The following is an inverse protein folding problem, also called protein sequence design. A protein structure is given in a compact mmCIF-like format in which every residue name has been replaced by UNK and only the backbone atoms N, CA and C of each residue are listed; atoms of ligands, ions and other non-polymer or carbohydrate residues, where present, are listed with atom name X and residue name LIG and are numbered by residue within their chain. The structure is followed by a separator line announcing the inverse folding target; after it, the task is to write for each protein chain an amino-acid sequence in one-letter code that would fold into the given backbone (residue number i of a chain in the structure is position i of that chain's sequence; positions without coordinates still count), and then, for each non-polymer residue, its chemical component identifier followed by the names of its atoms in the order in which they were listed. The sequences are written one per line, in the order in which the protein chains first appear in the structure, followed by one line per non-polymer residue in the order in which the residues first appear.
data_IF_974105453929
#
_entry.id   IF_974105453929
#
_cell.length_a   1.000
_cell.length_b   1.000
_cell.length_c   1.000
_cell.angle_alpha   90.00
_cell.angle_beta   90.00
_cell.angle_gamma   90.00
#
_symmetry.space_group_name_H-M   'P 1'
#
loop_
_entity.id
_entity.type
_entity.pdbx_description
1 polymer ?
#
# COMPACT_ATOMS: atom_id res chain seq x y z
N UNK A 1 21.65 55.28 -3.68
CA UNK A 1 20.96 53.81 -4.12
C UNK A 1 22.06 52.82 -3.79
N UNK A 2 21.37 52.07 -2.97
CA UNK A 2 22.25 51.26 -2.26
C UNK A 2 21.59 49.62 -2.80
N UNK A 3 22.16 48.64 -4.17
CA UNK A 3 21.92 47.53 -4.03
C UNK A 3 21.75 46.61 -3.54
N UNK A 4 20.90 45.55 -2.43
CA UNK A 4 21.04 44.34 -1.68
C UNK A 4 21.52 42.94 -2.57
N UNK A 5 22.42 42.41 -2.46
CA UNK A 5 22.30 41.46 -3.42
C UNK A 5 22.18 40.13 -2.57
N UNK A 6 21.39 39.74 -1.85
CA UNK A 6 21.43 38.38 -1.50
C UNK A 6 19.31 37.23 -2.30
N UNK A 7 19.52 37.81 -3.28
CA UNK A 7 18.88 36.54 -3.57
C UNK A 7 19.05 35.39 -3.33
N UNK A 8 18.99 34.82 -2.18
CA UNK A 8 19.02 32.97 -2.37
C UNK A 8 17.95 32.50 -3.64
N UNK A 9 18.76 32.07 -4.73
CA UNK A 9 18.18 31.22 -5.69
C UNK A 9 17.60 29.94 -5.12
N UNK A 10 16.16 29.91 -4.15
CA UNK A 10 15.83 28.33 -3.58
C UNK A 10 16.04 27.90 -5.41
N UNK A 11 17.67 26.69 -5.34
CA UNK A 11 17.28 25.42 -6.07
C UNK A 11 16.44 24.42 -5.90
N UNK A 12 15.38 25.05 -6.67
CA UNK A 12 14.18 23.62 -6.02
C UNK A 12 14.52 22.51 -6.60
N UNK A 13 15.31 21.26 -6.16
CA UNK A 13 15.79 20.38 -6.17
C UNK A 13 14.69 19.44 -6.50
N UNK A 14 14.31 19.58 -8.41
CA UNK A 14 13.52 18.68 -9.01
C UNK A 14 13.88 17.09 -8.75
N UNK A 15 13.14 16.31 -7.82
CA UNK A 15 13.53 15.03 -7.55
C UNK A 15 13.40 14.14 -9.04
N UNK A 16 14.53 14.08 -9.23
CA UNK A 16 14.50 12.85 -10.56
C UNK A 16 13.24 12.13 -10.48
N UNK A 17 12.55 11.54 -11.63
CA UNK A 17 11.45 11.28 -11.56
C UNK A 17 12.06 9.68 -11.55
N UNK A 18 12.10 8.58 -10.06
CA UNK A 18 12.41 8.02 -9.89
C UNK A 18 11.85 6.22 -10.55
N UNK A 19 12.41 5.75 -11.61
CA UNK A 19 11.72 4.58 -12.74
C UNK A 19 11.01 3.64 -11.76
N UNK A 20 10.46 2.37 -12.07
CA UNK A 20 9.47 1.19 -10.90
C UNK A 20 11.04 0.27 -11.22
N UNK A 21 11.65 0.13 -12.25
CA UNK A 21 13.32 -0.52 -12.05
C UNK A 21 14.29 0.19 -10.81
N UNK A 22 13.98 1.06 -10.61
CA UNK A 22 15.22 2.38 -9.95
C UNK A 22 15.08 2.10 -8.45
N UNK A 23 13.50 2.09 -8.62
CA UNK A 23 13.08 1.77 -7.21
C UNK A 23 13.67 0.34 -6.19
N UNK A 24 12.92 -0.34 -7.35
CA UNK A 24 13.54 -1.95 -6.66
C UNK A 24 14.72 -2.00 -6.54
N UNK A 25 15.36 -1.38 -7.52
CA UNK A 25 17.04 -2.06 -7.77
C UNK A 25 17.60 -1.43 -6.47
N UNK A 26 16.57 0.09 -5.63
CA UNK A 26 17.28 0.52 -4.30
C UNK A 26 16.56 -0.08 -3.24
N UNK A 27 15.63 -0.78 -3.24
CA UNK A 27 15.60 -1.69 -2.48
C UNK A 27 16.60 -2.80 -2.05
N UNK A 28 16.70 -3.29 -3.09
CA UNK A 28 17.33 -4.87 -3.28
C UNK A 28 18.59 -4.36 -3.15
N UNK A 29 19.19 -3.28 -2.98
CA UNK A 29 20.47 -2.88 -3.04
C UNK A 29 20.38 -2.32 -1.53
N UNK A 30 19.60 -1.81 -0.92
CA UNK A 30 18.72 -1.42 0.90
C UNK A 30 19.16 -3.01 1.50
N UNK A 31 18.83 -3.83 0.97
CA UNK A 31 18.39 -5.07 1.69
C UNK A 31 19.80 -5.77 1.87
N UNK A 32 20.51 -5.46 1.15
CA UNK A 32 22.02 -6.32 1.03
C UNK A 32 22.84 -5.86 1.92
N UNK A 33 22.66 -4.72 2.55
CA UNK A 33 23.38 -3.55 3.07
C UNK A 33 23.73 -4.28 4.67
N UNK A 34 24.67 -4.41 5.59
CA UNK A 34 24.78 -5.06 6.61
C UNK A 34 25.40 -4.19 7.72
N UNK A 35 24.93 -4.48 9.02
CA UNK A 35 25.99 -3.37 9.95
C UNK A 35 27.26 -3.30 9.44
N UNK A 36 27.90 -4.49 9.21
CA UNK A 36 29.52 -4.39 9.07
C UNK A 36 29.74 -3.24 7.54
N UNK A 37 28.96 -2.94 7.11
CA UNK A 37 29.00 -2.03 5.33
C UNK A 37 28.26 -0.62 5.52
N UNK A 38 27.34 -0.53 6.39
CA UNK A 38 26.57 0.63 6.77
C UNK A 38 26.06 0.82 8.02
N UNK A 39 26.03 2.12 8.57
CA UNK A 39 25.10 2.53 9.56
C UNK A 39 23.49 2.48 9.50
N UNK A 40 23.67 2.09 8.31
CA UNK A 40 22.04 2.17 8.36
C UNK A 40 21.70 0.41 7.76
N UNK A 41 22.11 -0.47 8.58
CA UNK A 41 21.60 -1.94 8.28
C UNK A 41 20.51 -2.28 7.64
N UNK A 42 20.17 -3.05 6.22
CA UNK A 42 18.96 -3.11 5.31
C UNK A 42 18.20 -4.43 5.88
N UNK A 43 19.23 -5.41 6.32
CA UNK A 43 18.56 -6.95 6.99
C UNK A 43 17.59 -6.55 6.88
N UNK A 44 16.38 -6.13 7.13
CA UNK A 44 15.02 -5.89 7.70
C UNK A 44 14.10 -6.03 6.53
N UNK A 45 15.00 -5.52 5.20
CA UNK A 45 14.26 -5.89 3.78
C UNK A 45 14.43 -6.81 2.67
N UNK A 46 15.29 -7.65 3.69
CA UNK A 46 15.74 -8.86 3.19
C UNK A 46 14.58 -9.80 1.89
N UNK A 47 13.71 -10.17 3.15
CA UNK A 47 12.58 -10.83 2.30
C UNK A 47 11.54 -9.71 1.21
N UNK A 48 11.75 -8.90 1.34
CA UNK A 48 10.42 -8.03 0.33
C UNK A 48 11.53 -7.45 -0.99
N UNK A 49 13.37 -7.48 -0.35
CA UNK A 49 14.18 -7.57 -2.02
C UNK A 49 14.36 -8.97 -2.48
N UNK A 50 13.92 -10.09 -1.63
CA UNK A 50 14.27 -11.52 -2.69
C UNK A 50 12.76 -11.69 -3.18
N UNK A 51 11.89 -10.92 -2.83
CA UNK A 51 9.85 -11.05 -3.44
C UNK A 51 10.41 -9.93 -4.75
N UNK A 52 10.86 -8.85 -4.38
CA UNK A 52 10.92 -8.05 -5.63
C UNK A 52 11.54 -9.10 -6.96
N UNK A 53 12.89 -9.60 -6.05
CA UNK A 53 13.57 -10.23 -7.12
C UNK A 53 13.04 -11.69 -8.14
N UNK A 54 12.05 -11.74 -7.69
CA UNK A 54 11.00 -12.98 -8.23
C UNK A 54 10.43 -12.48 -9.12
N UNK A 55 10.15 -10.97 -9.69
CA UNK A 55 9.56 -10.89 -10.41
C UNK A 55 10.44 -10.02 -11.73
N UNK A 56 11.43 -9.33 -11.21
CA UNK A 56 12.93 -9.60 -12.55
C UNK A 56 13.14 -10.88 -12.93
N UNK A 57 13.19 -11.45 -12.28
CA UNK A 57 13.15 -13.36 -12.83
C UNK A 57 12.55 -13.34 -13.99
N UNK A 58 10.66 -13.05 -13.83
CA UNK A 58 10.59 -13.18 -14.69
C UNK A 58 10.46 -12.57 -16.35
N UNK A 59 10.72 -11.30 -15.80
CA UNK A 59 10.76 -10.13 -16.91
C UNK A 59 11.89 -10.72 -17.77
N UNK A 60 13.15 -10.90 -17.05
CA UNK A 60 14.47 -11.84 -18.07
C UNK A 60 14.28 -12.79 -19.17
N UNK A 61 13.08 -13.15 -18.59
CA UNK A 61 13.53 -15.17 -19.42
C UNK A 61 11.75 -14.42 -19.86
N UNK A 62 12.11 -14.28 -21.59
CA UNK A 62 11.37 -14.22 -22.31
C UNK A 62 10.75 -15.42 -22.82
N UNK A 63 9.74 -15.55 -22.80
CA UNK A 63 8.39 -16.86 -22.23
C UNK A 63 7.93 -17.15 -20.67
N UNK A 64 7.19 -16.44 -20.02
CA UNK A 64 6.62 -16.58 -18.78
C UNK A 64 5.20 -16.96 -19.25
N UNK A 65 4.94 -18.41 -19.45
CA UNK A 65 3.67 -18.65 -19.07
C UNK A 65 3.41 -19.35 -17.69
N UNK A 66 2.17 -18.86 -17.22
CA UNK A 66 1.76 -19.13 -15.83
C UNK A 66 2.31 -19.51 -14.39
N UNK A 67 2.69 -18.95 -13.43
CA UNK A 67 2.69 -18.32 -12.22
C UNK A 67 2.08 -17.74 -11.38
N UNK A 68 1.37 -16.81 -11.59
CA UNK A 68 0.75 -15.92 -11.05
C UNK A 68 -0.43 -16.52 -10.36
N UNK A 69 -0.72 -18.01 -10.17
CA UNK A 69 -1.98 -18.46 -9.71
C UNK A 69 -1.82 -19.17 -8.02
N UNK A 70 -1.43 -18.45 -7.25
CA UNK A 70 -1.50 -19.16 -5.81
C UNK A 70 -2.40 -18.41 -4.94
N UNK A 71 -3.10 -16.94 -5.31
CA UNK A 71 -3.47 -16.49 -4.67
C UNK A 71 -5.15 -16.08 -4.67
N UNK A 72 -5.71 -16.71 -6.20
CA UNK A 72 -6.69 -16.00 -6.64
C UNK A 72 -8.11 -16.34 -5.51
N UNK A 73 -8.16 -15.69 -4.63
CA UNK A 73 -9.75 -15.77 -4.15
C UNK A 73 -10.76 -16.43 -5.00
N UNK A 74 -10.95 -17.13 -4.59
CA UNK A 74 -12.67 -17.51 -5.64
C UNK A 74 -13.48 -16.61 -5.44
N UNK A 75 -13.26 -15.50 -5.45
CA UNK A 75 -14.71 -14.81 -5.41
C UNK A 75 -14.89 -13.87 -6.70
N UNK A 76 -15.78 -14.53 -7.13
CA UNK A 76 -16.56 -14.51 -8.81
C UNK A 76 -16.88 -12.49 -9.40
N UNK A 77 -16.07 -11.76 -8.56
CA UNK A 77 -16.46 -10.24 -8.52
C UNK A 77 -15.01 -9.88 -8.81
N UNK A 78 -14.61 -9.25 -9.74
CA UNK A 78 -13.80 -8.03 -10.04
C UNK A 78 -13.81 -7.65 -9.02
N UNK A 79 -12.72 -7.34 -7.99
CA UNK A 79 -12.19 -6.26 -6.74
C UNK A 79 -11.39 -4.84 -7.54
N UNK A 80 -11.73 -3.57 -7.19
CA UNK A 80 -10.66 -2.99 -7.31
C UNK A 80 -9.76 -3.02 -6.59
N UNK A 81 -7.92 -3.10 -6.90
CA UNK A 81 -6.81 -3.15 -6.35
C UNK A 81 -6.41 -1.58 -5.64
N UNK A 82 -6.78 -0.69 -6.34
CA UNK A 82 -6.01 0.43 -6.44
C UNK A 82 -7.31 1.35 -7.03
N UNK A 83 -7.37 2.41 -5.65
CA UNK A 83 -8.33 3.53 -6.00
C UNK A 83 -7.51 4.95 -5.97
N UNK A 84 -7.91 5.78 -6.84
CA UNK A 84 -7.09 7.03 -6.83
C UNK A 84 -8.55 7.96 -6.99
N UNK A 85 -8.76 9.22 -5.59
CA UNK A 85 -9.41 10.19 -5.65
C UNK A 85 -8.13 11.57 -5.81
N UNK A 86 -8.59 12.16 -6.88
CA UNK A 86 -7.68 13.34 -7.35
C UNK A 86 -8.27 14.73 -6.84
N UNK A 87 -8.04 15.46 -5.86
CA UNK A 87 -8.58 16.72 -5.62
C UNK A 87 -8.73 17.64 -6.63
N UNK A 88 -10.03 17.77 -7.48
CA UNK A 88 -10.38 19.20 -8.26
C UNK A 88 -11.05 20.15 -7.33
N UNK A 89 -10.95 21.39 -7.86
CA UNK A 89 -11.20 23.01 -7.45
C UNK A 89 -12.65 22.62 -7.17
N UNK A 90 -14.04 21.63 -7.68
CA UNK A 90 -14.74 21.61 -7.28
C UNK A 90 -15.20 19.96 -6.93
N UNK A 91 -15.13 19.01 -7.42
CA UNK A 91 -15.06 17.66 -7.51
C UNK A 91 -14.08 16.35 -7.44
N UNK A 92 -14.21 16.07 -6.46
CA UNK A 92 -13.14 14.30 -6.42
C UNK A 92 -13.19 13.55 -7.69
N UNK A 93 -12.54 13.66 -8.52
CA UNK A 93 -12.32 12.22 -9.41
C UNK A 93 -12.11 11.43 -8.89
N UNK A 94 -12.32 9.97 -9.66
CA UNK A 94 -12.08 8.85 -8.73
C UNK A 94 -11.46 7.85 -10.46
N UNK A 95 -10.53 7.56 -10.32
CA UNK A 95 -9.92 6.59 -11.02
C UNK A 95 -9.54 4.89 -10.04
N UNK A 96 -10.27 3.88 -10.94
CA UNK A 96 -10.23 2.62 -9.98
C UNK A 96 -9.03 1.30 -11.16
N UNK A 97 -8.16 0.92 -10.48
CA UNK A 97 -7.62 -0.10 -11.74
C UNK A 97 -7.49 -1.39 -10.63
N UNK A 98 -7.78 -2.43 -11.25
CA UNK A 98 -7.44 -3.80 -11.43
C UNK A 98 -6.12 -4.15 -11.19
N UNK A 99 -6.25 -5.81 -10.74
CA UNK A 99 -4.67 -6.09 -10.55
C UNK A 99 -4.03 -6.18 -11.90
N UNK A 100 -4.11 -6.32 -12.89
CA UNK A 100 -3.49 -6.26 -14.08
C UNK A 100 -3.40 -5.30 -15.29
N UNK A 101 -3.63 -3.92 -15.13
CA UNK A 101 -3.53 -2.56 -15.24
C UNK A 101 -2.51 -1.49 -14.31
N UNK A 102 -1.66 -2.38 -13.71
CA UNK A 102 -0.64 -1.26 -13.44
C UNK A 102 0.39 -0.60 -14.29
N UNK A 103 0.75 -1.39 -15.49
CA UNK A 103 1.04 -0.12 -16.80
C UNK A 103 0.21 1.23 -16.67
N UNK A 104 -1.00 0.75 -16.85
CA UNK A 104 -2.39 1.73 -17.09
C UNK A 104 -2.46 2.92 -16.17
N UNK A 105 -1.81 2.15 -14.54
CA UNK A 105 -1.92 3.18 -13.95
C UNK A 105 -0.41 4.21 -14.37
N UNK A 106 0.52 3.66 -13.98
CA UNK A 106 2.21 4.16 -14.57
C UNK A 106 1.95 5.16 -15.54
N UNK A 107 1.59 4.93 -16.38
CA UNK A 107 0.91 6.17 -17.45
C UNK A 107 -0.04 7.46 -17.26
N UNK A 108 -0.85 6.88 -16.20
CA UNK A 108 -1.89 7.75 -15.79
C UNK A 108 -1.07 9.24 -14.84
N UNK A 109 -1.95 10.51 -15.45
CA UNK A 109 -0.99 11.22 -15.06
C UNK A 109 -0.31 11.36 -13.47
N UNK A 110 1.12 12.35 -13.50
CA UNK A 110 1.74 12.44 -12.19
C UNK A 110 1.05 13.25 -11.09
N UNK A 111 1.23 12.81 -10.60
CA UNK A 111 1.67 13.39 -8.64
C UNK A 111 0.55 15.13 -8.70
N UNK A 112 -0.37 15.53 -8.00
CA UNK A 112 -1.49 16.57 -8.40
C UNK A 112 0.09 17.55 -8.33
N UNK A 113 -0.63 18.45 -9.07
CA UNK A 113 0.20 20.08 -9.11
C UNK A 113 0.20 20.46 -7.67
N UNK A 114 0.79 21.44 -7.35
CA UNK A 114 1.12 22.48 -5.95
C UNK A 114 -0.57 23.24 -5.74
N UNK A 115 -1.29 22.65 -4.97
CA UNK A 115 -2.26 23.30 -4.21
C UNK A 115 -3.66 21.96 -4.70
N UNK A 116 -3.28 21.08 -5.20
CA UNK A 116 -4.46 19.87 -4.94
C UNK A 116 -3.48 18.39 -4.48
N UNK A 117 -4.73 17.93 -4.05
CA UNK A 117 -4.61 16.36 -2.81
C UNK A 117 -4.71 15.37 -3.37
N UNK A 118 -4.15 14.27 -3.94
CA UNK A 118 -4.69 12.67 -3.94
C UNK A 118 -4.12 11.75 -3.17
N UNK A 119 -5.44 10.97 -2.79
CA UNK A 119 -5.63 10.02 -1.50
C UNK A 119 -5.76 8.58 -3.11
N UNK A 120 -5.09 7.50 -2.47
CA UNK A 120 -4.52 6.55 -3.00
C UNK A 120 -5.11 5.55 -1.96
N UNK A 121 -6.10 4.44 -2.26
CA UNK A 121 -6.51 3.03 -1.14
C UNK A 121 -5.79 2.23 -2.00
N UNK A 122 -5.28 1.45 -1.16
CA UNK A 122 -4.83 -0.22 -1.87
C UNK A 122 -5.46 -1.05 -1.04
N UNK A 123 -5.88 -1.68 -1.51
CA UNK A 123 -6.89 -2.90 -1.37
C UNK A 123 -6.06 -4.27 -1.51
N UNK A 124 -6.16 -5.55 -1.04
CA UNK A 124 -5.44 -7.17 -0.79
C UNK A 124 -4.40 -6.99 -1.38
N UNK A 125 -3.62 -7.65 -1.82
CA UNK A 125 -2.24 -8.63 -1.91
C UNK A 125 -1.68 -7.43 -3.37
N UNK A 126 -0.84 -6.56 -3.08
CA UNK A 126 -0.18 -6.26 -4.09
C UNK A 126 1.38 -7.48 -4.69
N UNK A 127 1.30 -7.08 -6.54
CA UNK A 127 2.07 -7.96 -6.82
C UNK A 127 3.49 -6.84 -6.85
N UNK A 128 4.34 -7.61 -7.00
CA UNK A 128 5.82 -6.38 -7.00
C UNK A 128 5.97 -5.33 -7.88
N UNK A 129 5.19 -5.85 -9.14
CA UNK A 129 5.28 -4.95 -10.23
C UNK A 129 4.33 -3.55 -9.90
N UNK A 130 3.41 -3.80 -8.99
CA UNK A 130 2.96 -2.89 -8.52
C UNK A 130 2.79 -2.02 -7.27
N UNK A 131 3.86 -2.49 -6.50
CA UNK A 131 5.03 -1.55 -5.48
C UNK A 131 5.91 -1.16 -6.08
N UNK A 132 6.51 -1.65 -6.79
CA UNK A 132 7.09 -0.94 -8.00
C UNK A 132 7.36 0.21 -8.42
N UNK A 133 5.62 0.04 -9.32
CA UNK A 133 5.04 1.78 -9.85
C UNK A 133 4.41 2.40 -8.86
N UNK A 134 3.90 2.00 -7.34
CA UNK A 134 3.30 3.28 -6.50
C UNK A 134 4.56 3.20 -5.83
N UNK A 135 5.33 3.02 -5.40
CA UNK A 135 6.77 3.50 -4.69
C UNK A 135 7.03 4.44 -5.86
N UNK A 136 7.78 4.70 -6.87
CA UNK A 136 8.31 5.27 -7.77
C UNK A 136 7.49 6.68 -8.31
N UNK A 137 6.55 6.18 -8.13
CA UNK A 137 5.78 7.40 -8.52
C UNK A 137 5.34 8.44 -7.19
N UNK A 138 5.41 7.86 -6.06
CA UNK A 138 4.74 8.42 -4.96
C UNK A 138 6.30 8.96 -3.93
N UNK A 139 7.25 7.59 -4.30
CA UNK A 139 8.41 8.15 -3.48
C UNK A 139 8.25 8.04 -2.18
N UNK A 140 7.41 6.15 -2.24
CA UNK A 140 7.06 5.83 -0.78
C UNK A 140 8.21 5.13 0.12
N UNK A 141 8.53 5.42 0.87
CA UNK A 141 9.67 4.29 2.07
C UNK A 141 9.10 2.84 2.13
N UNK A 142 10.40 2.24 1.37
CA UNK A 142 10.22 0.57 1.58
C UNK A 142 8.91 0.02 2.91
N UNK A 143 9.92 0.97 4.23
CA UNK A 143 9.32 0.76 5.55
C UNK A 143 7.99 0.25 5.56
N UNK A 144 7.06 1.88 4.66
CA UNK A 144 5.59 1.34 4.22
C UNK A 144 5.27 0.05 4.18
N UNK A 145 6.02 -0.44 3.06
CA UNK A 145 5.32 -1.89 2.64
C UNK A 145 5.85 -3.29 3.38
N UNK A 146 7.09 -3.01 4.14
CA UNK A 146 7.70 -4.47 4.96
C UNK A 146 6.63 -4.40 5.90
N UNK A 147 5.77 -2.72 6.31
CA UNK A 147 5.34 -3.29 7.39
C UNK A 147 3.56 -3.74 7.10
N UNK A 148 3.29 -3.40 5.62
CA UNK A 148 2.09 -3.91 5.39
C UNK A 148 2.03 -5.39 4.99
N UNK A 149 3.13 -5.83 4.79
CA UNK A 149 3.32 -7.19 3.99
C UNK A 149 4.63 -8.06 4.96
N UNK A 150 4.10 -7.53 6.15
CA UNK A 150 4.50 -8.48 7.38
C UNK A 150 4.53 -10.60 7.22
N UNK A 151 3.86 -10.88 6.27
CA UNK A 151 3.55 -11.75 6.13
C UNK A 151 4.01 -13.01 5.33
N UNK A 152 5.09 -11.60 4.93
CA UNK A 152 6.53 -12.51 4.06
C UNK A 152 7.51 -12.76 4.78
N UNK A 153 7.05 -12.33 6.35
CA UNK A 153 8.27 -12.67 7.00
C UNK A 153 8.59 -14.28 7.69
N UNK A 154 8.74 -14.96 6.79
CA UNK A 154 8.91 -16.41 7.03
C UNK A 154 9.69 -17.14 8.25
N UNK A 155 10.43 -16.21 8.47
CA UNK A 155 11.73 -16.51 9.43
C UNK A 155 11.93 -15.59 10.66
N UNK A 156 11.13 -15.98 12.25
CA UNK A 156 11.58 -15.15 13.21
C UNK A 156 12.84 -14.67 13.39
N UNK A 157 13.81 -15.34 12.95
CA UNK A 157 15.30 -15.02 13.42
C UNK A 157 15.89 -14.13 12.55
N UNK A 158 15.44 -14.24 11.20
CA UNK A 158 15.97 -13.34 10.68
C UNK A 158 15.37 -11.85 11.03
N UNK A 159 14.42 -11.59 11.52
CA UNK A 159 13.43 -10.45 11.87
C UNK A 159 13.70 -9.81 12.95
N UNK A 160 14.73 -11.04 14.02
CA UNK A 160 14.33 -10.69 15.39
C UNK A 160 14.59 -9.45 16.66
N UNK A 161 15.59 -8.37 15.77
CA UNK A 161 15.23 -7.04 16.20
C UNK A 161 14.90 -6.34 15.21
N UNK A 162 13.90 -6.31 14.50
CA UNK A 162 13.41 -5.34 13.32
C UNK A 162 12.37 -4.60 13.41
N UNK A 163 11.84 -4.79 15.12
CA UNK A 163 10.73 -4.35 15.46
C UNK A 163 11.19 -3.45 17.00
N UNK A 164 10.54 -3.00 17.27
CA UNK A 164 10.27 -2.01 16.93
C UNK A 164 11.00 -0.96 16.16
N UNK A 165 10.52 -1.00 14.64
CA UNK A 165 11.07 0.16 13.86
C UNK A 165 11.40 1.56 14.30
N UNK A 166 12.57 2.01 14.32
CA UNK A 166 13.30 3.43 14.70
C UNK A 166 12.41 4.16 14.54
N UNK A 167 12.10 5.12 15.13
CA UNK A 167 11.01 6.23 15.31
C UNK A 167 11.10 7.25 14.02
N UNK A 168 12.44 7.30 13.44
CA UNK A 168 12.78 8.53 12.08
C UNK A 168 12.62 7.31 11.13
N UNK A 169 12.04 6.28 10.93
CA UNK A 169 11.42 5.28 9.82
C UNK A 169 9.85 5.31 9.41
N UNK A 170 9.47 6.13 11.11
CA UNK A 170 8.02 6.13 11.08
C UNK A 170 7.35 7.99 10.66
N UNK A 171 8.47 8.63 10.63
CA UNK A 171 8.19 10.00 10.31
C UNK A 171 7.36 10.37 9.07
N UNK A 172 6.78 10.02 8.06
CA UNK A 172 6.05 9.84 7.19
C UNK A 172 4.88 8.82 6.75
N UNK A 173 4.77 8.31 8.34
CA UNK A 173 3.80 6.81 8.65
C UNK A 173 2.83 6.99 9.44
N UNK A 174 1.46 7.55 9.25
CA UNK A 174 0.83 7.50 10.61
C UNK A 174 -0.12 6.14 10.21
N UNK A 175 -0.83 5.85 11.37
CA UNK A 175 -1.63 4.58 11.48
C UNK A 175 -2.97 5.13 12.09
N UNK A 176 -4.66 5.06 11.22
CA UNK A 176 -4.93 5.63 11.89
C UNK A 176 -6.26 4.40 12.26
N UNK A 177 -6.23 4.70 13.56
CA UNK A 177 -7.42 3.88 14.09
C UNK A 177 -9.28 3.99 13.85
N UNK A 178 -9.38 3.23 12.84
CA UNK A 178 -10.67 3.09 12.65
C UNK A 178 -11.46 2.14 13.53
N UNK A 179 -12.61 2.30 13.80
CA UNK A 179 -12.98 1.50 14.83
C UNK A 179 -14.28 1.24 14.04
N UNK A 180 -14.93 -0.03 13.02
CA UNK A 180 -15.46 -0.20 12.14
C UNK A 180 -16.55 -1.72 13.48
N UNK A 181 -17.93 -0.91 13.11
CA UNK A 181 -18.89 -1.61 13.89
C UNK A 181 -19.30 -2.28 12.48
N UNK A 182 -18.83 -3.45 12.51
CA UNK A 182 -19.35 -4.68 11.39
C UNK A 182 -20.98 -5.00 12.30
N UNK A 183 -21.49 -4.78 11.27
CA UNK A 183 -22.95 -5.66 11.50
C UNK A 183 -22.52 -6.69 10.04
N UNK A 184 -22.30 -8.15 10.77
CA UNK A 184 -22.65 -8.98 9.80
C UNK A 184 -24.49 -9.59 9.63
N UNK A 185 -25.22 -9.09 8.53
CA UNK A 185 -26.18 -9.46 8.05
C UNK A 185 -26.32 -11.31 7.85
N UNK A 186 -25.42 -11.37 8.04
CA UNK A 186 -25.39 -12.79 7.81
C UNK A 186 -25.04 -14.26 8.92
N UNK A 187 -24.96 -13.97 10.35
CA UNK A 187 -25.73 -15.09 11.05
C UNK A 187 -26.97 -15.25 11.60
N UNK A 188 -27.60 -15.83 10.46
CA UNK A 188 -28.73 -16.51 10.90
C UNK A 188 -29.91 -15.52 10.69
N UNK A 189 -30.67 -15.45 10.16
CA UNK A 189 -32.09 -14.51 9.74
C UNK A 189 -32.95 -15.32 10.71
N UNK A 190 -32.79 -15.13 11.86
CA UNK A 190 -33.52 -14.98 13.08
C UNK A 190 -34.18 -13.51 13.45
N UNK A 191 -35.19 -13.39 12.74
CA UNK A 191 -36.33 -12.11 12.94
C UNK A 191 -36.29 -11.84 13.88
N UNK A 192 -35.62 -10.61 14.52
CA UNK A 192 -35.42 -10.03 15.85
C UNK A 192 -36.77 -9.24 16.07
N UNK A 193 -37.18 -9.24 15.58
CA UNK A 193 -38.87 -8.52 15.25
C UNK A 193 -39.65 -9.75 15.32
N UNK A 194 -39.59 -10.92 15.39
CA UNK A 194 -40.55 -11.48 15.69
C UNK A 194 -40.53 -12.17 17.03
N UNK A 195 -39.39 -12.42 17.82
CA UNK A 195 -39.02 -12.47 19.25
C UNK A 195 -39.52 -11.17 19.94
N UNK A 196 -39.74 -9.72 19.35
CA UNK A 196 -40.28 -8.95 19.83
C UNK A 196 -42.20 -8.46 20.14
N UNK A 197 -42.17 -9.57 19.02
CA UNK A 197 -43.98 -9.57 19.34
C UNK A 197 -44.47 -10.98 19.72
N UNK A 198 -43.69 -11.63 19.89
CA UNK A 198 -44.08 -12.99 20.79
C UNK A 198 -44.26 -13.05 22.22
N UNK A 199 -43.88 -11.88 22.95
CA UNK A 199 -43.74 -11.44 24.31
C UNK A 199 -45.03 -10.71 24.89
N UNK A 200 -45.61 -10.11 23.79
CA UNK A 200 -46.49 -9.32 24.20
C UNK A 200 -47.79 -9.63 23.85
N UNK A 201 -47.94 -10.94 23.71
CA UNK A 201 -49.47 -11.84 23.98
C UNK A 201 -49.61 -12.87 24.96
N UNK A 202 -48.51 -13.06 26.24
CA UNK A 202 -48.55 -14.14 26.97
C UNK A 202 -49.14 -13.40 28.22
N UNK A 203 -49.68 -11.74 28.02
CA UNK A 203 -50.11 -10.89 29.14
C UNK A 203 -51.40 -10.97 29.51
N UNK A 204 -52.54 -11.43 28.78
CA UNK A 204 -53.98 -11.23 28.68
C UNK A 204 -54.54 -12.27 29.01
N UNK A 205 -54.10 -13.25 29.09
CA UNK A 205 -55.21 -14.54 29.72
C UNK A 205 -54.67 -15.23 30.65
N UNK A 206 -55.14 -14.72 31.94
CA UNK A 206 -55.56 -15.71 32.95
C UNK A 206 -56.54 -14.41 33.77
N UNK A 207 -57.46 -14.55 33.90
CA UNK A 207 -58.85 -13.81 34.89
C UNK A 207 -60.31 -14.94 34.72
#
# INVERSE_FOLDING_TARGET
MSASPYSRSNVERRKPTLTPEDYTRAIISLSRRYSSSSVFPGNNYVDIGEWLLQDLGLFNSAKAEEHTSLFTSKSKQPHDLVVVYNSGERKWDMQSYRQEQYEAFSAATSVPAEGSGQLVFIRGFMSPSWISVIGSKYNIDPEFFRRHMEFLSTSIDRHAYSLPSLANSSNNIFQLCVSTLLHRDDFGGQDLQLQRWGLAESAVETT
#
